data_IF_334196393422
#
_entry.id   IF_334196393422
#
_cell.length_a   1.000
_cell.length_b   1.000
_cell.length_c   1.000
_cell.angle_alpha   90.00
_cell.angle_beta   90.00
_cell.angle_gamma   90.00
#
_symmetry.space_group_name_H-M   'P 1'
#
loop_
_entity.id
_entity.type
_entity.pdbx_description
1 polymer ?
#
# COMPACT_ATOMS: atom_id res chain seq x y z
N UNK A 1 75.82 0.72 6.04
CA UNK A 1 75.09 0.46 7.28
C UNK A 1 74.33 1.82 7.31
N UNK A 2 74.41 3.19 7.83
CA UNK A 2 73.71 4.15 8.04
C UNK A 2 72.67 4.95 6.67
N UNK A 3 73.30 4.72 5.54
CA UNK A 3 72.49 4.86 4.39
C UNK A 3 71.56 3.55 3.57
N UNK A 4 71.38 2.33 4.48
CA UNK A 4 70.70 1.67 4.41
C UNK A 4 69.61 1.72 4.89
N UNK A 5 69.78 1.52 6.62
CA UNK A 5 69.29 1.81 6.98
C UNK A 5 67.86 3.19 7.35
N UNK A 6 68.46 4.48 6.83
CA UNK A 6 67.48 5.11 6.48
C UNK A 6 66.99 5.58 5.17
N UNK A 7 67.31 4.36 4.20
CA UNK A 7 66.33 4.18 2.76
C UNK A 7 65.11 3.67 3.25
N UNK A 8 65.87 2.09 4.56
CA UNK A 8 64.29 1.53 4.29
C UNK A 8 63.48 1.91 5.40
N UNK A 9 63.87 3.26 6.49
CA UNK A 9 63.05 4.19 6.92
C UNK A 9 62.03 5.03 6.02
N UNK A 10 62.90 5.32 4.82
CA UNK A 10 62.19 6.36 4.23
C UNK A 10 60.99 5.65 3.39
N UNK A 11 61.33 4.15 2.73
CA UNK A 11 60.70 3.28 2.17
C UNK A 11 59.47 3.17 2.73
N UNK A 12 59.39 2.68 4.41
CA UNK A 12 58.39 2.54 5.21
C UNK A 12 57.87 3.32 5.40
N UNK A 13 58.37 5.16 5.29
CA UNK A 13 57.32 6.10 5.42
C UNK A 13 56.65 6.16 4.50
N UNK A 14 56.87 5.54 3.06
CA UNK A 14 56.31 6.33 2.05
C UNK A 14 55.04 4.92 1.70
N UNK A 15 55.65 3.58 2.32
CA UNK A 15 54.13 2.93 2.27
C UNK A 15 53.00 3.68 3.43
N UNK A 16 53.83 3.99 4.49
CA UNK A 16 52.81 4.31 5.52
C UNK A 16 51.41 5.26 4.88
N UNK A 17 52.46 6.16 3.92
CA UNK A 17 51.55 7.77 3.77
C UNK A 17 50.82 6.95 2.80
N UNK A 18 51.00 5.74 1.54
CA UNK A 18 49.56 5.23 0.90
C UNK A 18 48.77 4.39 1.68
N UNK A 19 48.61 4.18 2.52
CA UNK A 19 47.62 3.64 3.70
C UNK A 19 47.06 4.20 4.24
N UNK A 20 47.24 5.48 4.66
CA UNK A 20 46.98 6.84 5.32
C UNK A 20 45.96 7.12 4.03
N UNK A 21 46.58 7.74 3.16
CA UNK A 21 45.84 7.68 1.81
C UNK A 21 44.54 7.18 1.52
N UNK A 22 45.03 5.58 1.39
CA UNK A 22 43.76 4.82 0.97
C UNK A 22 42.61 4.64 2.60
N UNK A 23 43.18 5.08 3.80
CA UNK A 23 42.17 4.76 4.70
C UNK A 23 41.69 6.46 4.72
N UNK A 24 41.98 7.67 4.31
CA UNK A 24 41.26 8.38 4.22
C UNK A 24 40.11 8.39 2.75
N UNK A 25 40.28 7.83 1.52
CA UNK A 25 39.75 7.31 0.72
C UNK A 25 38.17 6.37 0.94
N UNK A 26 38.48 5.12 2.00
CA UNK A 26 37.89 4.78 2.33
C UNK A 26 36.82 5.37 3.36
N UNK A 27 37.07 6.13 3.93
CA UNK A 27 36.53 7.64 5.02
C UNK A 27 35.61 8.67 4.17
N UNK A 28 35.66 8.97 3.22
CA UNK A 28 34.70 9.79 2.17
C UNK A 28 34.51 8.65 1.70
N UNK A 29 34.70 7.40 1.18
CA UNK A 29 33.48 6.60 0.61
C UNK A 29 32.34 6.54 1.94
N UNK A 30 32.54 6.39 3.05
CA UNK A 30 31.50 6.05 4.17
C UNK A 30 30.67 7.45 4.42
N UNK A 31 31.65 8.81 4.36
CA UNK A 31 30.74 9.87 4.62
C UNK A 31 29.14 10.15 3.15
N UNK A 32 29.92 9.86 1.95
CA UNK A 32 29.51 9.46 0.83
C UNK A 32 28.57 8.84 1.09
N UNK A 33 28.58 7.37 1.66
CA UNK A 33 27.32 6.49 1.17
C UNK A 33 26.38 7.17 2.83
N UNK A 34 26.64 7.31 3.71
CA UNK A 34 25.82 7.95 4.85
C UNK A 34 25.46 9.55 4.12
N UNK A 35 25.44 10.26 3.30
CA UNK A 35 24.82 11.63 2.56
C UNK A 35 23.54 10.63 1.96
N UNK A 36 24.23 9.58 1.17
CA UNK A 36 23.10 8.76 0.31
C UNK A 36 22.14 8.48 0.93
N UNK A 37 21.90 7.88 1.84
CA UNK A 37 21.14 7.19 3.16
C UNK A 37 20.33 7.90 3.55
N UNK A 38 20.58 9.26 4.07
CA UNK A 38 19.79 10.12 4.41
C UNK A 38 19.07 11.06 3.70
N UNK A 39 19.77 10.72 1.92
CA UNK A 39 18.71 11.33 1.04
C UNK A 39 17.79 11.07 0.29
N UNK A 40 18.06 9.20 1.05
CA UNK A 40 16.85 8.52 0.50
C UNK A 40 15.69 8.42 1.86
N UNK A 41 16.00 8.83 2.69
CA UNK A 41 15.11 8.48 3.84
C UNK A 41 13.74 9.30 3.34
N UNK A 42 13.67 10.66 2.77
CA UNK A 42 12.44 11.55 2.25
C UNK A 42 11.76 10.53 0.96
N UNK A 43 12.38 10.06 0.29
CA UNK A 43 11.81 9.42 -0.62
C UNK A 43 10.89 7.98 -0.18
N UNK A 44 11.50 6.96 0.79
CA UNK A 44 11.10 6.09 1.24
C UNK A 44 9.38 6.74 2.35
N UNK A 45 10.05 8.11 2.88
CA UNK A 45 8.28 8.25 3.67
C UNK A 45 7.47 8.86 2.67
N UNK A 46 7.44 9.32 1.57
CA UNK A 46 6.35 9.54 0.36
C UNK A 46 5.82 7.78 -0.17
N UNK A 47 6.86 6.96 -0.34
CA UNK A 47 6.39 5.81 -0.92
C UNK A 47 5.13 5.18 0.46
N UNK A 48 6.01 4.98 1.81
CA UNK A 48 5.56 4.84 2.98
C UNK A 48 3.74 5.50 2.99
N UNK A 49 3.99 6.74 3.04
CA UNK A 49 2.74 7.65 2.91
C UNK A 49 1.52 7.11 1.76
N UNK A 50 1.89 6.39 0.74
CA UNK A 50 1.62 6.31 -0.37
C UNK A 50 0.67 4.62 0.11
N UNK A 51 1.67 4.13 0.11
CA UNK A 51 1.53 2.74 0.97
C UNK A 51 0.14 2.81 1.91
N UNK A 52 0.34 3.08 2.76
CA UNK A 52 -0.37 3.66 3.76
C UNK A 52 -2.22 4.16 3.67
N UNK A 53 -1.81 4.91 3.02
CA UNK A 53 -3.49 5.64 2.21
C UNK A 53 -3.95 4.59 0.80
N UNK A 54 -3.10 4.24 0.28
CA UNK A 54 -3.70 2.77 -0.11
C UNK A 54 -4.48 1.69 0.39
N UNK A 55 -3.75 1.24 1.70
CA UNK A 55 -4.03 0.31 2.27
C UNK A 55 -5.82 0.75 3.22
N UNK A 56 -5.74 2.06 3.60
CA UNK A 56 -7.05 2.47 4.06
C UNK A 56 -8.01 2.45 3.39
N UNK A 57 -7.60 3.01 1.98
CA UNK A 57 -8.62 3.00 1.00
C UNK A 57 -9.27 1.57 0.07
N UNK A 58 -8.10 0.28 0.45
CA UNK A 58 -8.49 -0.90 0.42
C UNK A 58 -9.67 -1.54 1.55
N UNK A 59 -8.97 -1.36 2.78
CA UNK A 59 -9.84 -1.81 3.75
C UNK A 59 -11.60 -1.04 4.03
N UNK A 60 -11.42 0.22 3.61
CA UNK A 60 -13.18 0.60 3.07
C UNK A 60 -13.57 0.11 2.57
N UNK A 61 -13.11 -0.28 0.93
CA UNK A 61 -13.50 -0.80 -0.33
C UNK A 61 -13.85 -2.32 0.39
N UNK A 62 -13.43 -3.08 0.87
CA UNK A 62 -13.49 -4.31 1.53
C UNK A 62 -14.93 -3.83 2.26
N UNK A 63 -15.07 -3.16 3.41
CA UNK A 63 -16.02 -3.27 4.09
C UNK A 63 -17.49 -2.82 3.29
N UNK A 64 -17.12 -1.89 2.53
CA UNK A 64 -18.51 -0.99 1.72
C UNK A 64 -18.78 -1.73 0.30
N UNK A 65 -18.15 -2.74 -0.02
CA UNK A 65 -18.51 -3.87 -0.88
C UNK A 65 -19.28 -5.17 -0.30
N UNK A 66 -18.90 -5.02 1.16
CA UNK A 66 -19.06 -6.20 1.77
C UNK A 66 -20.61 -6.04 2.17
N UNK A 67 -21.25 -4.37 2.44
CA UNK A 67 -22.45 -3.83 3.06
C UNK A 67 -23.25 -3.84 1.48
N UNK A 68 -22.68 -3.81 0.37
CA UNK A 68 -23.39 -3.43 -0.67
C UNK A 68 -24.10 -5.00 -1.01
N UNK A 69 -23.19 -6.09 -1.15
CA UNK A 69 -24.01 -7.71 -1.23
C UNK A 69 -25.01 -7.61 0.05
N UNK A 70 -24.88 -7.33 1.21
CA UNK A 70 -25.53 -7.42 2.25
C UNK A 70 -27.07 -6.88 1.71
N UNK A 71 -26.94 -5.71 1.42
CA UNK A 71 -28.05 -4.95 0.62
C UNK A 71 -28.78 -4.99 -0.25
N UNK A 72 -28.09 -5.86 -0.85
CA UNK A 72 -28.15 -6.25 -2.38
C UNK A 72 -29.27 -8.06 -2.08
N UNK A 73 -28.63 -8.32 -1.52
CA UNK A 73 -29.65 -9.90 -0.83
C UNK A 73 -30.73 -9.04 -0.04
N UNK A 74 -30.96 -8.16 0.87
CA UNK A 74 -32.37 -7.87 1.68
C UNK A 74 -32.90 -7.34 0.65
N UNK A 75 -32.43 -6.21 -0.39
CA UNK A 75 -33.64 -5.94 -1.51
C UNK A 75 -33.87 -6.91 -2.25
N UNK A 76 -33.57 -8.01 -3.00
CA UNK A 76 -34.14 -9.00 -3.77
C UNK A 76 -35.09 -9.85 -2.64
N UNK A 77 -35.06 -9.71 -1.37
CA UNK A 77 -36.11 -10.82 -0.51
C UNK A 77 -37.35 -9.99 -0.66
N UNK A 78 -37.11 -8.33 -0.62
CA UNK A 78 -38.54 -7.68 -0.37
C UNK A 78 -38.71 -7.65 -1.73
N UNK A 79 -38.42 -7.26 -2.72
CA UNK A 79 -38.60 -7.21 -3.85
C UNK A 79 -39.94 -8.54 -4.41
N UNK A 80 -39.31 -10.01 -3.83
CA UNK A 80 -40.36 -10.90 -4.00
C UNK A 80 -41.37 -10.74 -2.99
N UNK A 81 -40.99 -10.48 -1.94
CA UNK A 81 -43.12 -10.19 -1.23
C UNK A 81 -43.46 -8.95 -1.79
N UNK A 82 -43.13 -7.96 -1.98
CA UNK A 82 -43.68 -6.69 -3.18
C UNK A 82 -44.48 -7.36 -4.23
N UNK A 83 -43.91 -8.31 -5.37
CA UNK A 83 -44.52 -9.28 -6.54
C UNK A 83 -45.49 -10.07 -6.02
N UNK A 84 -45.20 -10.92 -4.51
CA UNK A 84 -46.26 -11.77 -4.06
C UNK A 84 -47.67 -10.61 -3.41
N UNK A 85 -47.57 -9.36 -3.05
CA UNK A 85 -48.34 -8.92 -2.36
C UNK A 85 -49.16 -8.20 -3.65
N UNK A 86 -48.17 -7.93 -4.75
CA UNK A 86 -49.06 -7.54 -5.67
C UNK A 86 -50.04 -8.25 -6.92
N UNK A 87 -49.60 -9.54 -6.68
CA UNK A 87 -50.50 -10.54 -7.36
C UNK A 87 -51.50 -11.25 -6.68
N UNK A 88 -51.02 -10.70 -5.26
CA UNK A 88 -52.98 -11.20 -4.21
C UNK A 88 -53.41 -10.11 -4.57
N UNK A 89 -53.01 -9.16 -4.73
CA UNK A 89 -53.67 -7.49 -4.85
C UNK A 89 -54.86 -7.87 -6.29
N UNK A 90 -53.91 -8.24 -7.18
CA UNK A 90 -54.38 -8.66 -8.73
C UNK A 90 -55.59 -9.54 -8.94
N UNK A 91 -55.74 -10.56 -8.11
CA UNK A 91 -56.45 -11.59 -8.01
C UNK A 91 -57.93 -11.18 -7.25
N UNK A 92 -57.81 -10.24 -5.91
CA UNK A 92 -58.40 -10.09 -5.15
C UNK A 92 -59.57 -9.06 -5.71
N UNK A 93 -59.05 -8.18 -6.63
CA UNK A 93 -59.41 -6.90 -7.71
C UNK A 93 -60.40 -7.61 -9.28
N UNK A 94 -59.17 -9.14 -9.61
CA UNK A 94 -59.94 -9.26 -10.66
C UNK A 94 -61.61 -10.25 -10.10
N UNK A 95 -61.42 -10.60 -8.86
CA UNK A 95 -62.29 -11.45 -8.16
C UNK A 95 -63.61 -10.65 -8.12
N UNK A 96 -63.25 -9.40 -7.52
CA UNK A 96 -64.55 -8.24 -6.91
C UNK A 96 -65.10 -7.56 -8.24
N UNK A 97 -64.37 -7.80 -9.57
CA UNK A 97 -64.93 -6.97 -10.72
C UNK A 97 -65.91 -8.31 -11.72
N UNK A 98 -65.21 -9.82 -10.91
CA UNK A 98 -65.68 -10.54 -11.85
C UNK A 98 -67.23 -10.90 -11.20
N UNK A 99 -67.50 -10.58 -10.18
CA UNK A 99 -68.55 -11.25 -9.39
C UNK A 99 -69.56 -10.04 -9.23
N UNK A 100 -68.92 -8.44 -9.73
CA UNK A 100 -69.79 -7.50 -9.93
C UNK A 100 -70.62 -7.29 -11.31
N UNK A 101 -69.46 -7.63 -12.15
CA UNK A 101 -70.30 -7.85 -13.66
C UNK A 101 -70.70 -9.42 -14.19
N UNK A 102 -70.42 -10.45 -13.51
CA UNK A 102 -71.23 -11.72 -13.95
C UNK A 102 -71.92 -11.76 -13.19
N UNK A 103 -73.23 -11.36 -12.80
CA UNK A 103 -74.95 -11.26 -13.21
C UNK A 103 -75.42 -10.48 -14.18
#
# INVERSE_FOLDING_TARGET
MTKQALNEIETRHTEIIKLENSIRELHDMFVDMAMLVESQGEMIDRIEYNVEHSVDYVERAVSDTKKAVKYQSQARKKKIMIIICCVILGVVLASTIGGTLGF
#
